data_IF_455622396224
#
_entry.id   IF_455622396224
#
_cell.length_a   1.000
_cell.length_b   1.000
_cell.length_c   1.000
_cell.angle_alpha   90.00
_cell.angle_beta   90.00
_cell.angle_gamma   90.00
#
_symmetry.space_group_name_H-M   'P 1'
#
loop_
_entity.id
_entity.type
_entity.pdbx_description
1 polymer ?
#
# COMPACT_ATOMS: atom_id res chain seq x y z
N UNK A 1 -32.21 3.51 62.35
CA UNK A 1 -32.50 4.79 63.17
C UNK A 1 -32.21 6.01 62.38
N UNK A 2 -32.97 6.63 62.18
CA UNK A 2 -32.94 8.23 61.37
C UNK A 2 -32.36 8.50 60.56
N UNK A 3 -33.05 8.67 59.42
CA UNK A 3 -33.88 10.30 58.75
C UNK A 3 -32.86 10.70 57.98
N UNK A 4 -33.19 11.18 56.98
CA UNK A 4 -33.38 12.58 56.29
C UNK A 4 -32.09 13.44 55.89
N UNK A 5 -31.69 13.98 54.61
CA UNK A 5 -32.71 14.93 53.94
C UNK A 5 -32.64 15.61 52.42
N UNK A 6 -33.51 14.83 51.82
CA UNK A 6 -33.50 15.81 50.19
C UNK A 6 -32.73 17.14 50.22
N UNK A 7 -32.05 17.56 49.66
CA UNK A 7 -31.94 18.88 48.37
C UNK A 7 -33.23 19.70 49.00
N UNK A 8 -32.51 21.33 48.81
CA UNK A 8 -33.34 22.43 49.21
C UNK A 8 -32.48 23.28 48.75
N UNK A 9 -32.65 23.42 47.00
CA UNK A 9 -31.42 24.78 46.30
C UNK A 9 -32.75 26.21 47.45
N UNK A 10 -31.82 27.05 47.93
CA UNK A 10 -32.15 28.12 48.39
C UNK A 10 -30.97 29.39 48.33
N UNK A 11 -31.12 29.37 46.44
CA UNK A 11 -30.52 30.48 45.71
C UNK A 11 -31.71 32.03 46.35
N UNK A 12 -31.49 32.25 47.52
CA UNK A 12 -31.59 33.95 47.83
C UNK A 12 -30.02 34.70 47.71
N UNK A 13 -30.29 35.42 46.79
CA UNK A 13 -28.95 37.06 46.92
C UNK A 13 -29.36 37.97 47.74
N UNK A 14 -29.18 37.72 49.72
CA UNK A 14 -29.34 38.95 50.17
C UNK A 14 -28.51 40.09 49.79
N UNK A 15 -29.47 40.75 48.84
CA UNK A 15 -28.72 41.78 48.84
C UNK A 15 -28.95 43.23 50.11
N UNK A 16 -27.70 42.74 50.99
CA UNK A 16 -27.49 43.77 52.36
C UNK A 16 -26.12 44.36 52.43
N UNK A 17 -26.41 45.59 51.83
CA UNK A 17 -25.37 46.78 52.12
C UNK A 17 -23.97 46.35 52.82
N UNK A 18 -22.86 46.19 52.69
CA UNK A 18 -21.86 47.06 53.38
C UNK A 18 -20.97 47.54 52.17
N UNK A 19 -21.26 48.47 51.72
CA UNK A 19 -20.11 49.43 51.01
C UNK A 19 -18.98 49.62 52.25
N UNK A 20 -17.99 48.93 52.58
CA UNK A 20 -16.95 48.95 52.97
C UNK A 20 -15.76 49.08 52.39
N UNK A 21 -14.85 49.89 52.90
CA UNK A 21 -14.03 50.24 52.22
C UNK A 21 -12.99 49.47 50.46
N UNK A 22 -12.86 50.23 49.64
CA UNK A 22 -12.39 49.97 48.70
C UNK A 22 -10.58 50.16 48.94
N UNK A 23 -10.33 48.94 49.30
CA UNK A 23 -8.43 49.18 49.31
C UNK A 23 -8.64 48.73 47.59
N UNK A 24 -8.52 49.73 47.23
CA UNK A 24 -7.95 49.87 45.51
C UNK A 24 -6.94 48.99 45.53
N UNK A 25 -6.55 48.04 44.77
CA UNK A 25 -5.01 47.24 44.51
C UNK A 25 -4.23 48.11 43.38
N UNK A 26 -4.40 49.26 43.55
CA UNK A 26 -3.35 49.80 42.41
C UNK A 26 -3.87 49.74 40.80
N UNK A 27 -4.40 48.97 41.04
CA UNK A 27 -4.34 48.26 39.49
C UNK A 27 -6.31 49.21 39.12
N UNK A 28 -5.79 50.46 38.03
CA UNK A 28 -6.79 50.79 37.49
C UNK A 28 -7.41 49.73 36.48
N UNK A 29 -8.44 50.78 36.14
CA UNK A 29 -9.27 49.56 34.75
C UNK A 29 -8.74 49.83 33.47
N UNK A 30 -7.84 50.80 33.47
CA UNK A 30 -6.67 50.92 32.23
C UNK A 30 -5.40 49.93 32.11
N UNK A 31 -5.03 49.99 33.73
CA UNK A 31 -4.04 48.69 33.56
C UNK A 31 -4.78 47.39 33.25
N UNK A 32 -5.82 47.17 33.80
CA UNK A 32 -6.55 46.06 33.32
C UNK A 32 -6.55 46.15 31.75
N UNK A 33 -7.17 46.97 30.92
CA UNK A 33 -7.58 46.79 29.73
C UNK A 33 -6.11 47.22 28.73
N UNK A 34 -5.25 47.37 29.13
CA UNK A 34 -3.70 47.66 28.92
C UNK A 34 -3.20 45.63 28.99
N UNK A 35 -3.35 45.16 29.91
CA UNK A 35 -3.09 43.63 30.18
C UNK A 35 -3.63 43.33 29.29
N UNK A 36 -5.16 43.16 28.92
CA UNK A 36 -6.01 42.42 28.59
C UNK A 36 -5.53 42.66 26.69
N UNK A 37 -5.36 43.75 26.00
CA UNK A 37 -4.02 43.92 24.97
C UNK A 37 -3.47 43.34 24.74
N UNK A 38 -2.82 43.32 25.86
CA UNK A 38 -1.02 43.21 25.81
C UNK A 38 -1.17 41.28 25.58
N UNK A 39 -2.37 40.57 26.31
CA UNK A 39 -2.60 39.26 25.99
C UNK A 39 -2.87 38.85 24.99
N UNK A 40 -4.35 39.31 24.35
CA UNK A 40 -4.59 39.13 22.93
C UNK A 40 -3.63 39.49 22.08
N UNK A 41 -2.36 39.85 21.83
CA UNK A 41 -1.62 40.96 20.73
C UNK A 41 -1.08 39.28 21.00
N UNK A 42 -0.18 38.85 21.94
CA UNK A 42 0.29 37.81 22.10
C UNK A 42 -0.12 36.25 21.70
N UNK A 43 -1.16 35.93 22.04
CA UNK A 43 -2.23 35.51 21.44
C UNK A 43 -2.59 35.32 20.17
N UNK A 44 -2.31 36.07 19.55
CA UNK A 44 -2.27 36.57 17.93
C UNK A 44 -1.43 35.89 17.52
N UNK A 45 -0.27 36.62 17.92
CA UNK A 45 1.14 36.00 17.20
C UNK A 45 1.93 34.90 17.42
N UNK A 46 1.12 34.13 18.36
CA UNK A 46 1.04 32.96 18.69
C UNK A 46 0.52 32.12 17.82
N UNK A 47 -0.62 32.37 17.31
CA UNK A 47 -1.53 31.60 16.58
C UNK A 47 -0.78 31.88 14.94
N UNK A 48 -0.74 32.92 14.76
CA UNK A 48 0.50 33.01 13.25
C UNK A 48 1.18 32.22 12.92
N UNK A 49 2.30 31.82 14.33
CA UNK A 49 3.30 31.44 14.25
C UNK A 49 3.06 30.18 14.02
N UNK A 50 1.73 29.29 14.70
CA UNK A 50 1.25 28.18 14.80
C UNK A 50 0.78 27.82 13.37
N UNK A 51 0.24 28.97 12.63
CA UNK A 51 -0.88 28.46 11.46
C UNK A 51 0.84 28.29 10.40
N UNK A 52 1.57 29.28 10.55
CA UNK A 52 2.54 28.77 9.33
C UNK A 52 3.52 27.63 9.71
N UNK A 53 3.80 27.29 10.93
CA UNK A 53 4.20 25.67 10.72
C UNK A 53 3.14 24.66 10.57
N UNK A 54 2.32 24.75 10.98
CA UNK A 54 1.05 23.83 10.46
C UNK A 54 1.16 24.06 8.83
N UNK A 55 1.21 24.86 8.28
CA UNK A 55 1.71 25.04 7.12
C UNK A 55 2.57 24.43 5.83
N UNK A 56 3.89 24.42 7.20
CA UNK A 56 5.04 24.01 6.39
C UNK A 56 5.10 23.05 6.51
N UNK A 57 4.64 22.21 7.90
CA UNK A 57 4.30 20.77 8.22
C UNK A 57 3.67 19.84 7.01
N UNK A 58 2.51 20.69 6.75
CA UNK A 58 1.44 19.83 5.54
C UNK A 58 2.25 20.09 4.35
N UNK A 59 2.85 21.20 4.23
CA UNK A 59 3.80 20.93 2.53
C UNK A 59 4.62 19.84 2.59
N UNK A 60 5.33 19.40 4.14
CA UNK A 60 6.07 18.74 3.88
C UNK A 60 5.54 17.20 3.93
N UNK A 61 4.55 16.96 4.79
CA UNK A 61 4.37 15.74 4.54
C UNK A 61 3.58 15.55 3.11
N UNK A 62 3.05 16.16 2.11
CA UNK A 62 2.46 15.94 1.13
C UNK A 62 3.57 15.85 -0.08
N UNK A 63 4.51 16.63 -0.09
CA UNK A 63 5.87 15.96 -0.71
C UNK A 63 6.47 14.86 -0.09
N UNK A 64 6.23 14.72 0.65
CA UNK A 64 6.89 12.80 1.25
C UNK A 64 5.86 11.80 0.74
N UNK A 65 4.56 12.01 1.26
CA UNK A 65 3.35 11.22 0.06
C UNK A 65 3.32 11.21 -1.03
N UNK A 66 3.83 12.28 -2.09
CA UNK A 66 4.00 12.25 -3.31
C UNK A 66 5.28 11.44 -3.58
N UNK A 67 6.61 11.57 -2.63
CA UNK A 67 7.67 10.62 -3.32
C UNK A 67 7.37 8.95 -2.74
N UNK A 68 6.58 9.01 -2.10
CA UNK A 68 6.35 7.93 -1.69
C UNK A 68 5.21 6.71 -2.99
N UNK A 69 4.17 7.43 -3.44
CA UNK A 69 3.68 7.47 -4.14
C UNK A 69 3.99 7.30 -4.92
N UNK A 70 5.16 7.70 -5.75
CA UNK A 70 6.08 7.27 -6.96
C UNK A 70 6.77 6.22 -6.91
N UNK A 71 7.52 5.89 -5.60
CA UNK A 71 8.10 4.75 -5.35
C UNK A 71 7.00 3.45 -5.52
N UNK A 72 6.12 3.70 -5.04
CA UNK A 72 5.21 2.46 -5.57
C UNK A 72 4.89 2.19 -6.41
N UNK A 73 4.23 2.95 -7.20
CA UNK A 73 4.39 2.84 -8.49
C UNK A 73 5.11 2.65 -9.50
N UNK A 74 6.43 2.83 -9.24
CA UNK A 74 8.00 2.19 -10.23
C UNK A 74 8.21 0.53 -9.17
N UNK A 75 7.94 0.98 -8.33
CA UNK A 75 7.66 -1.09 -7.69
C UNK A 75 5.93 -1.74 -8.72
N UNK A 76 5.43 -1.20 -8.82
CA UNK A 76 4.07 -1.57 -9.63
C UNK A 76 4.60 -1.88 -10.73
N UNK A 77 5.18 -0.81 -11.45
CA UNK A 77 5.46 -1.02 -13.16
C UNK A 77 7.04 -2.37 -13.13
N UNK A 78 7.41 -2.09 -12.12
CA UNK A 78 8.33 -3.32 -12.05
C UNK A 78 7.43 -5.13 -11.88
N UNK A 79 6.49 -4.65 -11.33
CA UNK A 79 5.93 -6.09 -10.97
C UNK A 79 5.21 -6.51 -12.30
N UNK A 80 4.69 -5.64 -12.74
CA UNK A 80 3.86 -5.95 -13.98
C UNK A 80 5.02 -6.30 -14.98
N UNK A 81 6.14 -5.78 -15.29
CA UNK A 81 7.12 -6.27 -16.11
C UNK A 81 7.79 -7.89 -15.52
N UNK A 82 7.98 -7.72 -14.36
CA UNK A 82 8.38 -9.21 -14.08
C UNK A 82 7.14 -10.04 -14.54
N UNK A 83 5.77 -10.24 -14.37
CA UNK A 83 4.90 -10.59 -14.84
C UNK A 83 4.85 -11.07 -16.07
N UNK A 84 4.93 -10.15 -16.45
CA UNK A 84 5.10 -10.26 -18.41
C UNK A 84 6.32 -11.18 -18.78
N UNK A 85 7.18 -10.86 -17.86
CA UNK A 85 8.77 -11.95 -18.32
C UNK A 85 7.88 -13.35 -18.01
N UNK A 86 7.75 -13.52 -17.22
CA UNK A 86 6.84 -14.94 -16.44
C UNK A 86 6.01 -15.43 -17.34
N UNK A 87 4.97 -15.16 -17.75
CA UNK A 87 4.00 -15.64 -18.78
C UNK A 87 4.99 -15.63 -20.12
N UNK A 88 5.57 -15.03 -20.56
CA UNK A 88 6.47 -15.05 -21.94
C UNK A 88 7.14 -16.49 -21.68
N UNK A 89 8.51 -16.95 -20.77
CA UNK A 89 8.83 -17.45 -20.37
C UNK A 89 7.74 -19.07 -20.52
N UNK A 90 7.01 -18.78 -19.66
CA UNK A 90 6.43 -20.04 -19.34
C UNK A 90 5.37 -20.42 -20.67
N UNK A 91 5.53 -19.31 -21.73
CA UNK A 91 4.66 -19.77 -23.25
C UNK A 91 5.75 -19.81 -23.90
N UNK A 92 7.03 -19.75 -23.78
CA UNK A 92 8.14 -20.35 -24.35
C UNK A 92 8.62 -21.79 -23.89
N UNK A 93 8.52 -22.01 -22.62
CA UNK A 93 8.51 -23.54 -22.17
C UNK A 93 7.16 -24.07 -22.82
N UNK A 94 6.33 -23.81 -22.81
CA UNK A 94 5.19 -24.41 -23.40
C UNK A 94 4.98 -24.84 -24.59
N UNK A 95 5.62 -24.02 -25.56
CA UNK A 95 6.03 -24.03 -27.15
C UNK A 95 7.26 -25.36 -27.14
N UNK A 96 8.31 -24.99 -26.42
CA UNK A 96 9.45 -26.27 -26.38
C UNK A 96 8.78 -27.50 -25.91
N UNK A 97 8.28 -27.60 -24.69
CA UNK A 97 8.02 -29.05 -24.91
C UNK A 97 7.10 -29.59 -26.15
N UNK A 98 5.98 -28.62 -26.38
CA UNK A 98 5.41 -29.36 -27.43
C UNK A 98 6.15 -29.91 -28.97
N UNK A 99 7.40 -29.07 -29.20
CA UNK A 99 8.24 -29.27 -29.87
C UNK A 99 9.20 -30.42 -30.21
N UNK A 100 9.26 -30.60 -28.49
CA UNK A 100 10.18 -31.71 -28.05
C UNK A 100 9.61 -32.84 -28.24
N UNK A 101 8.08 -32.86 -27.71
CA UNK A 101 7.08 -34.83 -27.95
C UNK A 101 7.10 -34.48 -29.36
N UNK A 102 7.06 -33.20 -30.30
CA UNK A 102 6.35 -33.55 -31.97
C UNK A 102 7.38 -34.45 -32.49
N UNK A 103 9.43 -34.08 -31.70
CA UNK A 103 10.14 -34.70 -32.41
C UNK A 103 10.80 -36.25 -31.75
N UNK A 104 10.43 -36.34 -30.71
CA UNK A 104 10.40 -38.00 -29.93
C UNK A 104 9.70 -38.52 -30.70
N UNK A 105 8.24 -37.95 -30.69
CA UNK A 105 7.04 -38.92 -31.63
C UNK A 105 7.48 -38.99 -33.37
N UNK A 106 8.23 -37.84 -34.16
CA UNK A 106 8.87 -38.07 -35.29
C UNK A 106 9.64 -38.88 -35.34
N UNK A 107 10.98 -39.24 -34.60
CA UNK A 107 12.37 -39.92 -34.29
C UNK A 107 11.82 -41.36 -34.10
N UNK A 108 10.76 -41.57 -33.22
CA UNK A 108 10.51 -43.03 -33.00
C UNK A 108 9.44 -43.22 -33.99
N UNK A 109 8.64 -42.95 -34.67
CA UNK A 109 8.28 -43.24 -35.91
C UNK A 109 9.14 -43.52 -36.94
N UNK A 110 10.59 -42.69 -37.42
CA UNK A 110 11.11 -43.30 -38.32
C UNK A 110 11.91 -44.49 -37.97
N UNK A 111 12.24 -44.50 -36.44
CA UNK A 111 13.01 -45.57 -36.06
C UNK A 111 12.39 -46.95 -36.42
N UNK A 112 11.00 -46.81 -36.20
CA UNK A 112 9.98 -47.86 -36.43
C UNK A 112 10.11 -48.12 -38.17
N UNK A 113 9.71 -47.53 -38.64
CA UNK A 113 9.62 -47.48 -40.32
C UNK A 113 10.96 -48.30 -40.49
N UNK A 114 12.20 -48.08 -40.25
CA UNK A 114 13.38 -48.30 -40.73
C UNK A 114 13.66 -49.91 -40.51
N UNK A 115 13.18 -50.51 -38.98
CA UNK A 115 13.14 -51.55 -38.39
C UNK A 115 12.48 -52.78 -39.66
N UNK A 116 11.04 -52.21 -40.38
CA UNK A 116 10.40 -52.60 -40.65
C UNK A 116 10.68 -52.84 -42.39
N UNK A 117 11.56 -52.03 -42.84
CA UNK A 117 12.04 -51.94 -44.16
C UNK A 117 12.70 -53.32 -44.05
N UNK A 118 14.01 -53.01 -42.83
CA UNK A 118 15.27 -54.27 -42.78
C UNK A 118 14.23 -55.43 -42.52
N UNK A 119 13.89 -55.83 -41.63
CA UNK A 119 12.96 -57.29 -41.90
C UNK A 119 12.54 -57.62 -42.83
N UNK A 120 11.65 -56.67 -43.90
CA UNK A 120 11.36 -56.97 -45.16
C UNK A 120 12.68 -57.34 -46.24
N UNK A 121 13.31 -56.15 -46.10
CA UNK A 121 14.16 -56.37 -47.15
C UNK A 121 14.90 -58.14 -46.55
N UNK A 122 15.26 -58.07 -45.50
CA UNK A 122 15.76 -59.86 -44.65
C UNK A 122 15.08 -60.88 -45.67
N UNK A 123 13.49 -61.01 -45.15
CA UNK A 123 12.42 -61.99 -46.09
C UNK A 123 12.74 -62.30 -47.43
N UNK A 124 12.76 -60.47 -48.24
CA UNK A 124 12.36 -60.83 -49.62
C UNK A 124 14.05 -61.62 -50.30
N UNK A 125 15.08 -60.73 -49.26
CA UNK A 125 16.68 -61.49 -50.03
C UNK A 125 16.55 -62.67 -49.97
N UNK A 126 16.36 -62.81 -48.89
CA UNK A 126 15.80 -64.93 -48.56
C UNK A 126 15.12 -65.79 -49.16
N UNK A 127 14.28 -64.96 -49.50
CA UNK A 127 13.20 -65.48 -50.62
C UNK A 127 13.67 -65.70 -52.00
N UNK A 128 14.14 -64.35 -52.62
CA UNK A 128 14.91 -64.38 -53.48
C UNK A 128 16.06 -65.28 -53.72
N UNK A 129 16.89 -65.37 -52.77
CA UNK A 129 18.29 -66.75 -52.85
C UNK A 129 17.72 -68.21 -52.51
N UNK A 130 16.91 -68.29 -51.50
CA UNK A 130 15.72 -69.57 -51.93
C UNK A 130 15.69 -69.87 -53.30
N UNK A 131 14.72 -68.96 -54.31
CA UNK A 131 14.28 -69.52 -55.64
C UNK A 131 15.22 -69.89 -56.89
N UNK A 132 16.58 -68.79 -55.97
CA UNK A 132 17.52 -68.51 -56.97
C UNK A 132 18.67 -70.06 -56.92
N UNK A 133 18.38 -70.50 -56.03
CA UNK A 133 19.22 -71.95 -55.99
C UNK A 133 18.45 -72.90 -55.37
N UNK A 134 17.31 -72.94 -55.92
CA UNK A 134 16.33 -74.47 -55.96
C UNK A 134 16.28 -74.84 -57.57
#
# INVERSE_FOLDING_TARGET
MASSGRVEHSWSPNYRRHMDENQSNGVTNEDMAINLLQTQMELSLIREDFQDQLCELRQAVNRHLDALNLEVDDVRAGQMDISNMVADLKNHFVSLQGAYVKKVFKDNKRKKLMSCVGIFGVVCASVATYLVFK
#
